data_IF_563554601292
#
_entry.id   IF_563554601292
#
_cell.length_a   1.000
_cell.length_b   1.000
_cell.length_c   1.000
_cell.angle_alpha   90.00
_cell.angle_beta   90.00
_cell.angle_gamma   90.00
#
_symmetry.space_group_name_H-M   'P 1'
#
loop_
_entity.id
_entity.type
_entity.pdbx_description
1 polymer ?
#
# COMPACT_ATOMS: atom_id res chain seq x y z
N UNK A 1 -5.83 7.42 -0.43
CA UNK A 1 -4.70 6.71 -1.65
C UNK A 1 -4.11 7.99 -2.55
N UNK A 2 -3.23 8.27 -2.51
CA UNK A 2 -2.52 8.55 -3.79
C UNK A 2 -1.61 8.19 -4.81
N UNK A 3 -2.44 7.82 -6.05
CA UNK A 3 -1.39 7.06 -6.74
C UNK A 3 -0.61 8.06 -7.97
N UNK A 4 0.55 7.65 -8.24
CA UNK A 4 1.74 8.33 -9.30
C UNK A 4 2.25 7.64 -9.96
N UNK A 5 1.80 8.08 -11.29
CA UNK A 5 2.18 7.04 -12.55
C UNK A 5 3.82 7.49 -12.96
N UNK A 6 4.32 6.32 -12.49
CA UNK A 6 5.58 6.05 -12.75
C UNK A 6 6.00 4.45 -13.48
N UNK A 7 7.09 4.60 -14.39
CA UNK A 7 7.90 3.05 -14.63
C UNK A 7 8.47 2.26 -13.51
N UNK A 8 7.70 1.37 -13.32
CA UNK A 8 8.74 1.37 -11.99
C UNK A 8 9.72 -0.04 -12.01
N UNK A 9 10.74 -0.04 -11.99
CA UNK A 9 11.86 -1.36 -12.33
C UNK A 9 11.43 -3.08 -12.28
N UNK A 10 11.18 -3.95 -13.37
CA UNK A 10 10.84 -5.21 -12.55
C UNK A 10 11.70 -5.95 -11.42
N UNK A 11 12.44 -5.53 -11.05
CA UNK A 11 13.41 -5.63 -9.80
C UNK A 11 12.59 -5.58 -8.85
N UNK A 12 11.92 -4.36 -8.93
CA UNK A 12 11.13 -3.66 -7.32
C UNK A 12 9.67 -4.69 -7.35
N UNK A 13 9.06 -4.94 -8.88
CA UNK A 13 8.21 -6.04 -9.05
C UNK A 13 7.82 -7.07 -8.45
N UNK A 14 9.06 -7.63 -8.49
CA UNK A 14 9.54 -9.30 -8.09
C UNK A 14 9.84 -9.27 -6.58
N UNK A 15 9.98 -8.21 -6.16
CA UNK A 15 10.13 -8.32 -4.75
C UNK A 15 9.00 -8.70 -3.45
N UNK A 16 8.43 -9.38 -2.90
CA UNK A 16 6.90 -9.60 -2.03
C UNK A 16 6.43 -8.50 -1.75
N UNK A 17 5.44 -8.45 -2.16
CA UNK A 17 4.41 -7.32 -1.35
C UNK A 17 4.44 -6.84 0.09
N UNK A 18 4.61 -7.97 0.66
CA UNK A 18 4.72 -7.93 2.05
C UNK A 18 6.12 -7.59 2.94
N UNK A 19 7.12 -7.14 2.09
CA UNK A 19 8.41 -6.46 1.94
C UNK A 19 8.77 -5.47 2.02
N UNK A 20 7.63 -4.66 1.05
CA UNK A 20 7.39 -2.98 1.01
C UNK A 20 5.89 -2.47 1.69
N UNK A 21 6.63 -1.52 2.39
CA UNK A 21 6.12 -0.14 2.88
C UNK A 21 5.22 0.93 1.98
N UNK A 22 4.94 0.09 0.95
CA UNK A 22 4.13 1.07 -0.25
C UNK A 22 3.73 -0.20 -1.08
N UNK A 23 2.60 -0.08 -1.97
CA UNK A 23 2.22 -0.48 -2.82
C UNK A 23 2.48 0.38 -4.15
N UNK A 24 2.79 -0.97 -5.10
CA UNK A 24 3.03 0.06 -6.27
C UNK A 24 2.83 -1.82 -7.62
N UNK A 25 2.54 -1.03 -8.42
CA UNK A 25 2.52 -1.85 -10.00
C UNK A 25 3.55 -1.43 -10.72
N UNK A 26 3.94 -2.03 -11.92
CA UNK A 26 4.06 -2.04 -12.98
C UNK A 26 5.17 -0.24 -13.14
N UNK A 27 3.61 -0.06 -13.20
CA UNK A 27 3.07 1.92 -13.83
C UNK A 27 2.70 2.61 -13.10
N UNK A 28 2.62 2.32 -11.66
CA UNK A 28 2.00 3.28 -10.76
C UNK A 28 2.84 2.80 -9.17
N UNK A 29 3.13 4.42 -8.43
CA UNK A 29 3.27 3.84 -7.06
C UNK A 29 2.33 4.11 -6.36
N UNK A 30 1.82 3.67 -5.14
CA UNK A 30 0.51 3.81 -4.02
C UNK A 30 0.39 4.03 -3.16
N UNK A 31 0.37 5.43 -2.31
CA UNK A 31 0.61 5.76 -1.12
C UNK A 31 -0.25 5.63 -0.14
N UNK A 32 -0.95 5.32 1.02
CA UNK A 32 -1.38 5.78 1.92
C UNK A 32 -1.19 7.07 2.79
N UNK A 33 -2.02 7.82 3.18
CA UNK A 33 -1.64 8.69 4.20
C UNK A 33 -3.00 8.62 5.32
N UNK A 34 -1.97 8.58 6.24
CA UNK A 34 -2.78 8.54 8.00
C UNK A 34 -1.98 9.37 8.56
N UNK A 35 -3.25 9.96 9.66
CA UNK A 35 -2.79 10.84 10.26
C UNK A 35 -1.92 10.89 11.55
N UNK A 36 -1.67 9.84 11.54
CA UNK A 36 -0.88 8.94 12.49
C UNK A 36 -0.09 7.87 12.80
N UNK A 37 1.11 8.18 13.07
CA UNK A 37 2.34 6.50 12.78
C UNK A 37 1.66 5.40 13.41
N UNK A 38 1.04 5.45 14.36
CA UNK A 38 -0.20 4.00 15.03
C UNK A 38 -0.60 3.56 14.08
N UNK A 39 -1.77 4.72 13.38
CA UNK A 39 -2.75 4.14 12.48
C UNK A 39 -2.16 3.54 11.51
N UNK A 40 -1.18 3.70 11.08
CA UNK A 40 0.24 3.76 9.80
C UNK A 40 0.33 1.96 10.32
N UNK A 41 1.03 1.90 11.49
CA UNK A 41 1.83 1.05 11.54
C UNK A 41 0.34 -0.78 11.45
N UNK A 42 -0.96 -0.13 12.31
CA UNK A 42 -1.54 -0.92 12.58
C UNK A 42 -2.22 -1.01 11.41
N UNK A 43 -2.30 -0.34 10.23
CA UNK A 43 -3.26 -1.00 9.19
C UNK A 43 -2.40 -1.87 7.74
N UNK A 44 -0.86 -1.58 8.42
CA UNK A 44 0.26 -2.39 7.89
C UNK A 44 -0.23 -4.32 8.52
N UNK A 45 -0.17 -4.31 9.41
CA UNK A 45 -0.24 -5.45 10.55
C UNK A 45 -1.59 -5.97 9.70
N UNK A 46 -2.48 -5.12 10.23
CA UNK A 46 -4.65 -6.17 9.91
C UNK A 46 -4.68 -5.86 8.33
N UNK A 47 -3.71 -5.49 7.19
CA UNK A 47 -3.51 -5.99 6.24
C UNK A 47 -2.63 -7.00 5.53
N UNK A 48 -2.35 -7.75 5.82
CA UNK A 48 -1.14 -8.35 5.61
C UNK A 48 -1.98 -9.54 5.03
N UNK A 49 -1.16 -10.13 3.76
CA UNK A 49 -2.07 -11.07 3.02
C UNK A 49 -2.90 -10.36 2.10
N UNK A 50 -3.61 -9.44 2.27
CA UNK A 50 -4.41 -8.62 1.38
C UNK A 50 -4.20 -7.86 -0.06
N UNK A 51 -5.25 -7.99 -1.02
CA UNK A 51 -4.48 -7.62 -2.08
C UNK A 51 -5.27 -6.09 -2.08
N UNK A 52 -4.58 -5.19 -3.45
CA UNK A 52 -4.78 -3.67 -2.94
C UNK A 52 -6.09 -3.44 -2.80
N UNK A 53 -7.19 -4.42 -3.62
CA UNK A 53 -8.31 -3.23 -3.37
C UNK A 53 -8.98 -3.71 -2.00
N UNK A 54 -8.72 -4.83 -1.02
CA UNK A 54 -9.33 -5.10 -0.11
C UNK A 54 -8.42 -4.31 1.15
N UNK A 55 -6.81 -3.80 0.76
CA UNK A 55 -6.33 -3.01 1.43
C UNK A 55 -6.93 -1.26 1.42
N UNK A 56 -7.20 -1.21 0.19
CA UNK A 56 -7.86 -0.08 0.19
C UNK A 56 -9.66 0.17 0.43
N UNK A 57 -10.06 -0.99 0.36
CA UNK A 57 -11.41 -0.94 1.29
C UNK A 57 -11.87 -0.36 2.35
N UNK A 58 -10.11 -1.58 3.47
CA UNK A 58 -10.29 -1.38 4.64
C UNK A 58 -9.76 -0.22 4.83
N UNK A 59 -8.66 0.93 4.33
CA UNK A 59 -8.02 2.46 4.67
C UNK A 59 -9.66 2.83 4.42
N UNK A 60 -10.43 2.56 3.58
CA UNK A 60 -11.81 3.62 3.42
C UNK A 60 -12.92 3.53 4.78
N UNK A 61 -12.49 2.58 5.02
CA UNK A 61 -13.59 1.94 6.30
C UNK A 61 -13.36 2.53 7.45
N UNK A 62 -11.83 2.55 8.22
CA UNK A 62 -10.98 2.36 9.05
C UNK A 62 -10.36 4.16 9.47
N UNK A 63 -9.49 4.55 8.06
CA UNK A 63 -8.77 5.33 8.40
C UNK A 63 -8.58 6.13 7.40
N UNK A 64 -9.69 6.68 6.45
CA UNK A 64 -10.20 7.47 5.79
C UNK A 64 -10.90 8.93 6.14
#
# INVERSE_FOLDING_TARGET
MFCIKAEIPQEICDVDDELKAIYHSKDSVCIWVFEKREDRNRFVDETAGMMKDERQRHFENFYS
#
